data_IF_509804588760
#
_entry.id   IF_509804588760
#
_cell.length_a   1.000
_cell.length_b   1.000
_cell.length_c   1.000
_cell.angle_alpha   90.00
_cell.angle_beta   90.00
_cell.angle_gamma   90.00
#
_symmetry.space_group_name_H-M   'P 1'
#
loop_
_entity.id
_entity.type
_entity.pdbx_description
1 polymer ?
#
# COMPACT_ATOMS: atom_id res chain seq x y z
N UNK A 1 2.49 -7.94 25.47
CA UNK A 1 0.61 -8.36 25.78
C UNK A 1 -0.45 -7.88 26.42
N UNK A 2 -1.21 -7.75 26.30
CA UNK A 2 -2.61 -6.86 26.87
C UNK A 2 -3.11 -7.72 27.96
N UNK A 3 -2.83 -7.90 29.33
CA UNK A 3 -3.49 -8.90 29.68
C UNK A 3 -4.52 -7.76 31.18
N UNK A 4 -4.77 -9.23 32.08
CA UNK A 4 -6.80 -8.72 32.50
C UNK A 4 -5.71 -9.01 34.19
N UNK A 5 -6.22 -8.20 34.79
CA UNK A 5 -6.03 -7.64 35.91
C UNK A 5 -7.17 -7.58 36.74
N UNK A 6 -8.04 -8.49 37.55
CA UNK A 6 -9.54 -7.83 38.17
C UNK A 6 -10.27 -7.26 36.95
N UNK A 7 -11.00 -5.93 37.06
CA UNK A 7 -11.44 -5.14 36.44
C UNK A 7 -10.74 -3.92 35.71
N UNK A 8 -9.02 -4.46 35.31
CA UNK A 8 -8.37 -3.41 34.62
C UNK A 8 -7.80 -4.28 33.84
N UNK A 9 -7.10 -3.23 33.13
CA UNK A 9 -5.81 -4.18 32.33
C UNK A 9 -4.43 -3.85 32.40
N UNK A 10 -3.57 -4.51 32.38
CA UNK A 10 -1.73 -4.74 32.52
C UNK A 10 -1.30 -5.31 31.42
N UNK A 11 -0.30 -4.30 31.42
CA UNK A 11 0.92 -4.70 30.56
C UNK A 11 1.54 -5.65 30.56
N UNK A 12 1.63 -6.68 30.43
CA UNK A 12 2.30 -8.08 30.46
C UNK A 12 2.66 -8.88 31.84
N UNK A 13 0.81 -8.63 32.34
CA UNK A 13 0.89 -9.02 33.34
C UNK A 13 0.51 -10.67 33.87
N UNK A 14 0.32 -11.59 34.49
CA UNK A 14 -0.05 -12.90 34.51
C UNK A 14 -1.24 -13.24 34.18
N UNK A 15 -2.22 -12.58 33.37
CA UNK A 15 -3.67 -12.84 33.86
C UNK A 15 -4.07 -13.05 32.30
N UNK A 16 -5.14 -13.54 32.24
CA UNK A 16 -5.61 -13.73 30.74
C UNK A 16 -5.22 -12.22 29.60
N UNK A 17 -5.03 -13.31 28.56
CA UNK A 17 -4.47 -12.50 27.44
C UNK A 17 -5.65 -11.88 26.59
N UNK A 18 -5.90 -10.47 26.95
CA UNK A 18 -6.90 -9.54 26.49
C UNK A 18 -6.23 -9.12 25.32
N UNK A 19 -5.05 -8.95 24.59
CA UNK A 19 -5.08 -8.38 23.25
C UNK A 19 -3.02 -8.31 23.01
N UNK A 20 -2.38 -8.74 22.10
CA UNK A 20 -1.46 -8.58 21.48
C UNK A 20 -0.84 -6.86 21.59
N UNK A 21 0.25 -7.20 21.68
CA UNK A 21 0.87 -6.05 21.56
C UNK A 21 2.14 -6.05 20.61
N UNK A 22 2.63 -5.29 19.63
CA UNK A 22 3.98 -5.73 18.77
C UNK A 22 4.67 -4.41 19.50
N UNK A 23 5.82 -4.73 19.94
CA UNK A 23 7.03 -3.90 20.00
C UNK A 23 7.77 -3.33 18.44
N UNK A 24 7.56 -2.48 18.09
CA UNK A 24 8.15 -2.47 16.21
C UNK A 24 9.78 -1.30 17.28
N UNK A 25 10.74 -1.70 16.53
CA UNK A 25 11.71 -0.71 16.38
C UNK A 25 11.87 -0.51 15.08
N UNK A 26 11.83 1.11 15.77
CA UNK A 26 11.75 2.17 14.71
C UNK A 26 12.78 2.27 13.71
N UNK A 27 13.04 2.32 12.44
CA UNK A 27 13.86 2.39 11.23
C UNK A 27 14.55 3.76 11.53
N UNK A 28 15.96 3.45 12.23
CA UNK A 28 16.63 4.57 11.95
C UNK A 28 16.50 6.22 10.83
N UNK A 29 15.58 6.63 11.39
CA UNK A 29 15.03 7.72 10.05
C UNK A 29 16.48 8.83 9.57
N UNK A 30 17.56 8.97 10.14
CA UNK A 30 18.84 9.18 9.56
C UNK A 30 19.28 8.80 8.14
N UNK A 31 18.55 7.17 8.48
CA UNK A 31 19.04 6.56 7.01
C UNK A 31 17.62 5.96 5.66
N UNK A 32 17.12 7.25 6.15
CA UNK A 32 15.93 7.47 5.05
C UNK A 32 16.90 7.85 3.76
N UNK A 33 16.68 7.17 2.59
CA UNK A 33 17.21 8.06 1.72
C UNK A 33 17.10 9.38 0.87
N UNK A 34 15.63 9.58 1.42
CA UNK A 34 15.45 11.22 1.24
C UNK A 34 16.40 12.40 2.04
N UNK A 35 16.51 11.98 3.23
CA UNK A 35 17.41 12.75 4.43
C UNK A 35 18.90 12.39 3.87
N UNK A 36 19.08 11.42 3.61
CA UNK A 36 20.57 11.15 3.17
C UNK A 36 20.86 11.53 1.99
N UNK A 37 20.14 12.24 0.73
CA UNK A 37 20.18 13.37 -0.47
C UNK A 37 20.04 14.21 -0.44
N UNK A 38 19.51 15.02 0.74
CA UNK A 38 19.39 16.25 1.48
C UNK A 38 21.00 16.27 1.70
N UNK A 39 21.23 15.51 2.57
CA UNK A 39 22.28 15.62 3.90
C UNK A 39 23.89 15.39 2.77
N UNK A 40 23.68 15.13 1.46
CA UNK A 40 24.51 14.83 0.31
C UNK A 40 25.57 13.56 0.88
N UNK A 41 24.84 12.64 1.55
CA UNK A 41 24.87 11.04 2.26
C UNK A 41 24.54 10.17 1.52
N UNK A 42 24.10 10.23 0.25
CA UNK A 42 23.34 9.04 -0.67
C UNK A 42 24.53 9.10 -1.90
N UNK A 43 25.75 8.07 -1.62
CA UNK A 43 26.47 7.94 -2.00
C UNK A 43 25.95 6.94 -3.28
N UNK A 44 26.33 7.32 -4.97
CA UNK A 44 26.47 6.40 -6.19
C UNK A 44 26.53 4.93 -5.98
N UNK A 45 27.49 4.36 -5.11
CA UNK A 45 27.54 2.76 -4.66
C UNK A 45 25.99 2.11 -4.00
N UNK A 46 25.86 2.83 -3.06
CA UNK A 46 24.75 2.58 -1.93
C UNK A 46 23.50 2.74 -3.02
N UNK A 47 23.05 4.31 -3.88
CA UNK A 47 22.28 3.68 -4.72
C UNK A 47 21.98 2.59 -5.93
N UNK A 48 23.30 2.22 -6.10
CA UNK A 48 23.48 1.17 -6.86
C UNK A 48 23.06 -0.05 -6.33
N UNK A 49 23.52 -0.44 -4.89
CA UNK A 49 23.07 -1.84 -4.38
C UNK A 49 21.85 -1.59 -4.18
N UNK A 50 20.96 -0.61 -3.74
CA UNK A 50 19.52 0.05 -3.29
C UNK A 50 19.03 -0.53 -4.93
N UNK A 51 19.34 -0.09 -5.85
CA UNK A 51 18.74 -0.87 -6.78
C UNK A 51 18.88 -1.99 -7.29
N UNK A 52 19.78 -2.72 -7.79
CA UNK A 52 19.98 -3.92 -7.48
C UNK A 52 18.83 -5.17 -6.25
N UNK A 53 19.28 -4.54 -5.29
CA UNK A 53 17.77 -5.38 -4.57
C UNK A 53 16.32 -5.30 -4.51
N UNK A 54 16.04 -3.73 -5.09
CA UNK A 54 14.60 -3.75 -5.67
C UNK A 54 14.66 -4.99 -6.69
N UNK A 55 15.54 -4.40 -7.82
CA UNK A 55 15.32 -5.31 -9.45
C UNK A 55 15.15 -6.87 -8.91
N UNK A 56 16.22 -7.68 -7.85
CA UNK A 56 16.26 -8.81 -7.25
C UNK A 56 15.14 -9.32 -6.89
N UNK A 57 14.34 -7.99 -5.69
CA UNK A 57 13.06 -8.94 -5.36
C UNK A 57 12.18 -8.59 -6.07
N UNK A 58 12.00 -8.07 -7.21
CA UNK A 58 11.08 -7.52 -7.96
C UNK A 58 11.05 -9.10 -8.68
N UNK A 59 11.84 -9.44 -9.34
CA UNK A 59 12.60 -10.36 -9.94
C UNK A 59 11.97 -12.02 -9.64
N UNK A 60 12.18 -11.95 -8.72
CA UNK A 60 11.97 -13.08 -7.42
C UNK A 60 10.24 -13.13 -6.43
N UNK A 61 9.61 -11.88 -6.51
CA UNK A 61 8.46 -12.13 -6.02
C UNK A 61 7.29 -12.79 -6.72
N UNK A 62 6.80 -13.56 -6.32
CA UNK A 62 5.38 -14.35 -7.00
C UNK A 62 4.63 -13.37 -7.73
N UNK A 63 4.75 -14.19 -8.82
CA UNK A 63 3.15 -13.70 -9.67
C UNK A 63 2.30 -14.21 -9.34
N UNK A 64 1.02 -13.01 -9.09
CA UNK A 64 -0.22 -13.46 -8.67
C UNK A 64 -1.63 -13.04 -9.26
N UNK A 65 -1.77 -14.75 -10.01
CA UNK A 65 -2.94 -14.42 -11.01
C UNK A 65 -4.32 -15.11 -10.63
N UNK A 66 -5.02 -14.09 -9.68
CA UNK A 66 -5.90 -14.03 -8.81
C UNK A 66 -7.02 -13.91 -9.27
N UNK A 67 -7.20 -13.25 -10.65
CA UNK A 67 -8.22 -12.51 -11.34
C UNK A 67 -7.95 -12.09 -12.42
N UNK A 68 -9.02 -11.82 -13.30
CA UNK A 68 -8.49 -10.57 -14.80
C UNK A 68 -7.87 -9.28 -14.85
N UNK A 69 -6.97 -9.04 -15.51
CA UNK A 69 -6.74 -7.50 -15.75
C UNK A 69 -7.92 -6.92 -15.33
N UNK A 70 -8.93 -6.20 -15.87
CA UNK A 70 -9.73 -5.55 -16.20
C UNK A 70 -10.62 -5.63 -14.27
N UNK A 71 -10.44 -7.13 -13.64
CA UNK A 71 -11.26 -7.11 -12.60
C UNK A 71 -10.36 -6.32 -11.78
N UNK A 72 -9.26 -6.56 -11.97
CA UNK A 72 -8.03 -6.02 -10.82
C UNK A 72 -8.42 -3.88 -10.47
N UNK A 73 -8.18 -3.77 -11.93
CA UNK A 73 -8.19 -2.26 -12.22
C UNK A 73 -9.30 -1.93 -11.44
N UNK A 74 -10.59 -2.48 -12.19
CA UNK A 74 -12.04 -2.07 -11.31
C UNK A 74 -12.22 -2.09 -9.76
N UNK A 75 -11.96 -2.87 -9.31
CA UNK A 75 -11.79 -3.27 -8.05
C UNK A 75 -10.49 -1.78 -7.04
N UNK A 76 -9.37 -1.09 -8.33
CA UNK A 76 -9.17 -0.09 -7.82
C UNK A 76 -9.80 1.31 -8.10
N UNK A 77 -10.74 0.93 -9.36
CA UNK A 77 -11.72 2.58 -9.39
C UNK A 77 -12.97 2.79 -8.52
N UNK A 78 -13.37 0.98 -7.63
CA UNK A 78 -14.48 1.01 -6.60
C UNK A 78 -13.52 2.09 -5.56
N UNK A 79 -12.47 1.47 -4.96
CA UNK A 79 -11.73 2.20 -3.79
C UNK A 79 -11.56 3.94 -4.15
N UNK A 80 -10.98 4.34 -5.34
CA UNK A 80 -10.93 5.38 -5.81
C UNK A 80 -12.38 6.13 -5.81
N UNK A 81 -13.38 5.84 -5.81
CA UNK A 81 -15.10 6.54 -5.89
C UNK A 81 -15.25 6.59 -4.50
N UNK A 82 -14.86 5.57 -3.57
CA UNK A 82 -14.92 5.48 -2.49
C UNK A 82 -14.52 6.14 -1.31
N UNK A 83 -13.24 6.22 -2.00
CA UNK A 83 -12.56 7.45 -1.53
C UNK A 83 -12.72 9.19 -1.97
N UNK A 84 -13.01 8.97 -3.30
CA UNK A 84 -13.48 10.24 -3.51
C UNK A 84 -14.71 11.07 -2.54
N UNK A 85 -16.32 10.57 -2.63
CA UNK A 85 -17.07 10.28 -1.77
C UNK A 85 -16.80 10.81 -0.33
N UNK A 86 -15.74 10.55 0.19
CA UNK A 86 -15.16 10.89 1.56
C UNK A 86 -14.47 11.93 1.80
N UNK A 87 -13.76 12.73 0.46
CA UNK A 87 -12.79 13.43 -0.18
C UNK A 87 -13.97 15.21 -0.03
N UNK A 88 -13.02 16.37 -0.25
CA UNK A 88 -13.63 17.73 -0.72
C UNK A 88 -12.87 18.36 -1.81
N UNK A 89 -11.98 17.58 -2.48
CA UNK A 89 -11.06 17.87 -3.59
C UNK A 89 -12.01 18.57 -4.73
N UNK A 90 -12.97 17.43 -4.86
CA UNK A 90 -13.56 17.51 -6.03
C UNK A 90 -15.40 17.98 -5.54
N UNK A 91 -16.03 18.40 -6.46
CA UNK A 91 -17.70 18.07 -6.16
C UNK A 91 -18.08 17.32 -7.05
N UNK A 92 -19.29 17.21 -6.29
CA UNK A 92 -20.07 15.74 -6.73
C UNK A 92 -20.26 15.64 -8.52
N UNK A 93 -20.30 16.63 -9.14
CA UNK A 93 -20.67 16.72 -10.58
C UNK A 93 -19.05 15.95 -11.13
N UNK A 94 -17.64 16.91 -11.23
CA UNK A 94 -16.61 16.79 -11.18
C UNK A 94 -16.50 14.65 -11.08
N UNK A 95 -16.59 14.66 -9.68
CA UNK A 95 -16.85 13.32 -9.44
C UNK A 95 -17.19 11.84 -10.24
N UNK A 96 -18.62 12.30 -10.66
CA UNK A 96 -19.36 11.64 -11.68
C UNK A 96 -18.71 11.51 -12.73
N UNK A 97 -18.28 13.09 -13.74
CA UNK A 97 -17.58 12.71 -14.39
C UNK A 97 -16.48 11.77 -14.30
N UNK A 98 -15.31 12.02 -13.27
CA UNK A 98 -14.29 11.47 -13.41
C UNK A 98 -14.25 9.65 -13.14
N UNK A 99 -15.77 9.00 -12.57
CA UNK A 99 -16.37 7.88 -12.29
C UNK A 99 -16.55 7.14 -13.80
N UNK A 100 -17.35 8.21 -14.71
CA UNK A 100 -17.98 7.69 -15.82
C UNK A 100 -16.90 7.46 -16.83
N UNK A 101 -15.91 8.46 -17.33
CA UNK A 101 -14.70 8.58 -18.07
C UNK A 101 -13.86 7.26 -17.70
N UNK A 102 -13.59 7.24 -16.33
CA UNK A 102 -12.50 5.97 -15.59
C UNK A 102 -13.38 4.66 -16.38
N UNK A 103 -14.47 4.64 -16.00
CA UNK A 103 -15.65 3.13 -16.39
C UNK A 103 -15.31 3.15 -17.66
N UNK A 104 -15.80 3.90 -18.66
CA UNK A 104 -15.37 3.85 -20.14
C UNK A 104 -13.81 3.08 -20.68
N UNK A 105 -13.38 3.93 -20.38
CA UNK A 105 -11.43 3.71 -20.59
C UNK A 105 -11.22 2.29 -19.71
N UNK A 106 -11.65 2.01 -18.60
CA UNK A 106 -11.65 0.38 -18.39
C UNK A 106 -12.62 -0.61 -19.75
N UNK A 107 -13.45 -0.10 -19.58
CA UNK A 107 -13.87 -0.94 -20.74
C UNK A 107 -13.63 -0.99 -22.30
N UNK A 108 -12.40 -0.03 -22.21
CA UNK A 108 -12.06 0.05 -24.05
C UNK A 108 -10.73 -0.55 -23.98
N UNK A 109 -10.37 -0.59 -22.57
CA UNK A 109 -9.25 -1.70 -22.44
C UNK A 109 -9.06 -2.98 -21.66
N UNK A 110 -10.15 -3.83 -21.64
CA UNK A 110 -10.61 -4.61 -21.08
C UNK A 110 -9.87 -6.24 -21.33
N UNK A 111 -9.65 -5.75 -22.45
CA UNK A 111 -9.24 -7.70 -23.07
C UNK A 111 -7.49 -7.40 -23.13
N UNK A 112 -7.43 -6.43 -23.50
CA UNK A 112 -5.84 -5.89 -23.09
C UNK A 112 -4.68 -5.85 -21.92
N UNK A 113 -5.80 -5.51 -21.20
CA UNK A 113 -5.55 -5.82 -19.40
C UNK A 113 -5.80 -7.31 -19.01
N UNK A 114 -6.72 -8.36 -19.70
CA UNK A 114 -6.99 -9.35 -19.35
C UNK A 114 -5.93 -10.16 -19.98
N UNK A 115 -5.21 -9.77 -21.36
CA UNK A 115 -3.87 -10.59 -21.80
C UNK A 115 -3.02 -9.75 -21.30
N UNK A 116 -2.99 -8.76 -20.36
CA UNK A 116 -1.21 -8.98 -19.75
C UNK A 116 -1.45 -9.88 -18.65
N UNK A 117 -2.77 -10.14 -17.77
CA UNK A 117 -2.67 -10.92 -16.70
C UNK A 117 -2.79 -12.41 -16.90
N UNK A 118 -2.83 -12.52 -18.26
CA UNK A 118 -3.05 -13.97 -18.41
C UNK A 118 -1.17 -14.37 -19.05
#
# INVERSE_FOLDING_TARGET
RITRRGDRLAMDGPGELVDAVIEMVRFDQSRLLDRMASEGQLTPALMTKVARMIAQYHRSADEIHAGSGSANIGAVLEINSAGFATSHVFDGREIETLDEAFRATLARHADLLDRREA
#
